data_IF_835203188993
#
_entry.id   IF_835203188993
#
_cell.length_a   1.000
_cell.length_b   1.000
_cell.length_c   1.000
_cell.angle_alpha   90.00
_cell.angle_beta   90.00
_cell.angle_gamma   90.00
#
_symmetry.space_group_name_H-M   'P 1'
#
loop_
_entity.id
_entity.type
_entity.pdbx_description
1 polymer ?
#
# COMPACT_ATOMS: atom_id res chain seq x y z
N UNK A 1 -22.05 -56.54 -45.40
CA UNK A 1 -22.89 -55.90 -44.76
C UNK A 1 -23.67 -55.86 -43.38
N UNK A 2 -22.30 -56.54 -42.15
CA UNK A 2 -22.51 -56.53 -41.14
C UNK A 2 -21.52 -55.66 -40.35
N UNK A 3 -21.83 -54.58 -39.79
CA UNK A 3 -21.29 -53.77 -38.73
C UNK A 3 -21.29 -54.73 -37.76
N UNK A 4 -20.42 -55.20 -36.96
CA UNK A 4 -20.21 -55.96 -35.57
C UNK A 4 -20.65 -55.24 -34.93
N UNK A 5 -21.80 -55.89 -33.74
CA UNK A 5 -22.08 -55.29 -32.49
C UNK A 5 -20.74 -55.01 -31.57
N UNK A 6 -19.52 -55.23 -31.58
CA UNK A 6 -18.89 -55.79 -31.24
C UNK A 6 -17.74 -54.52 -31.16
N UNK A 7 -18.05 -53.65 -32.63
CA UNK A 7 -17.26 -52.28 -32.63
C UNK A 7 -18.09 -50.98 -32.03
N UNK A 8 -19.18 -50.79 -32.19
CA UNK A 8 -20.02 -50.50 -31.53
C UNK A 8 -19.84 -50.04 -30.14
N UNK A 9 -19.68 -51.54 -28.91
CA UNK A 9 -19.46 -51.41 -28.08
C UNK A 9 -18.25 -50.93 -27.28
N UNK A 10 -17.06 -51.40 -27.60
CA UNK A 10 -15.79 -50.60 -28.02
C UNK A 10 -15.53 -49.17 -27.86
N UNK A 11 -16.56 -48.90 -28.93
CA UNK A 11 -16.54 -47.16 -29.19
C UNK A 11 -17.14 -47.01 -27.91
N UNK A 12 -18.19 -46.97 -27.66
CA UNK A 12 -19.15 -46.27 -26.24
C UNK A 12 -18.27 -46.59 -25.68
N UNK A 13 -17.68 -47.85 -24.35
CA UNK A 13 -16.76 -47.89 -23.93
C UNK A 13 -15.52 -46.91 -23.84
N UNK A 14 -14.78 -46.42 -25.10
CA UNK A 14 -13.76 -45.62 -24.93
C UNK A 14 -14.00 -44.43 -24.83
N UNK A 15 -15.34 -43.97 -25.41
CA UNK A 15 -15.92 -42.29 -25.19
C UNK A 15 -16.41 -42.30 -23.87
N UNK A 16 -16.75 -43.47 -22.89
CA UNK A 16 -16.89 -42.97 -21.74
C UNK A 16 -15.68 -43.14 -20.33
N UNK A 17 -14.35 -43.53 -20.98
CA UNK A 17 -13.56 -43.97 -20.25
C UNK A 17 -13.33 -42.15 -20.50
N UNK A 18 -12.59 -41.99 -22.35
CA UNK A 18 -12.40 -40.22 -21.82
C UNK A 18 -13.41 -39.78 -21.62
N UNK A 19 -14.49 -39.70 -20.82
CA UNK A 19 -15.65 -38.54 -20.28
C UNK A 19 -15.30 -38.20 -19.06
N UNK A 20 -14.89 -39.44 -18.56
CA UNK A 20 -14.57 -39.68 -16.84
C UNK A 20 -13.50 -39.50 -16.46
N UNK A 21 -12.59 -39.21 -17.41
CA UNK A 21 -10.88 -38.59 -16.87
C UNK A 21 -10.68 -36.57 -17.05
N UNK A 22 -12.19 -36.52 -17.41
CA UNK A 22 -12.38 -35.09 -17.51
C UNK A 22 -13.07 -34.28 -16.28
N UNK A 23 -13.96 -35.47 -15.38
CA UNK A 23 -14.97 -34.80 -14.67
C UNK A 23 -14.48 -34.67 -13.35
N UNK A 24 -13.76 -34.94 -12.92
CA UNK A 24 -12.87 -34.59 -11.20
C UNK A 24 -11.16 -34.96 -11.58
N UNK A 25 -11.27 -33.47 -11.54
CA UNK A 25 -10.10 -33.05 -10.97
C UNK A 25 -9.79 -31.36 -10.91
N UNK A 26 -10.17 -30.83 -9.57
CA UNK A 26 -10.07 -29.29 -9.61
C UNK A 26 -8.35 -29.31 -9.82
N UNK A 27 -7.59 -28.03 -10.42
CA UNK A 27 -6.22 -28.25 -10.58
C UNK A 27 -5.55 -27.48 -9.53
N UNK A 28 -6.29 -27.12 -8.19
CA UNK A 28 -5.81 -26.37 -7.66
C UNK A 28 -5.85 -28.01 -5.95
N UNK A 29 -6.35 -28.97 -6.58
CA UNK A 29 -5.86 -29.90 -5.76
C UNK A 29 -4.50 -31.18 -5.85
N UNK A 30 -4.33 -31.01 -7.28
CA UNK A 30 -3.40 -31.45 -7.37
C UNK A 30 -1.82 -30.69 -7.77
N UNK A 31 -1.73 -29.76 -7.17
CA UNK A 31 -0.80 -28.76 -7.01
C UNK A 31 -0.60 -28.59 -4.99
N UNK A 32 -1.56 -28.64 -4.66
CA UNK A 32 -1.27 -29.18 -3.10
C UNK A 32 -0.74 -30.28 -2.77
N UNK A 33 -1.13 -31.57 -3.48
CA UNK A 33 -0.36 -32.72 -3.60
C UNK A 33 0.80 -33.05 -3.75
N UNK A 34 1.43 -32.19 -5.14
CA UNK A 34 2.81 -32.18 -5.66
C UNK A 34 3.68 -31.32 -4.74
N UNK A 35 3.22 -30.54 -4.23
CA UNK A 35 3.97 -29.25 -2.60
C UNK A 35 4.28 -29.71 -1.73
N UNK A 36 2.92 -31.09 -1.32
CA UNK A 36 2.96 -32.04 -0.01
C UNK A 36 4.26 -33.33 -0.42
N UNK A 37 4.16 -33.37 -1.47
CA UNK A 37 5.55 -34.73 -1.80
C UNK A 37 6.85 -33.72 -2.10
N UNK A 38 7.32 -32.85 -2.08
CA UNK A 38 8.55 -32.06 -2.19
C UNK A 38 8.81 -31.25 -1.52
N UNK A 39 8.05 -31.23 -0.23
CA UNK A 39 8.44 -30.77 1.06
C UNK A 39 8.02 -31.75 2.20
N UNK A 40 9.30 -32.45 2.44
CA UNK A 40 9.12 -34.00 3.29
C UNK A 40 8.35 -33.08 4.86
N UNK A 41 7.98 -34.29 5.43
CA UNK A 41 7.06 -34.78 6.83
C UNK A 41 7.67 -33.69 8.17
N UNK A 42 8.61 -32.60 7.91
CA UNK A 42 9.65 -32.23 8.89
C UNK A 42 9.19 -30.90 9.21
N UNK A 43 7.69 -30.07 8.68
CA UNK A 43 6.91 -29.04 9.67
C UNK A 43 6.36 -29.65 10.47
N UNK A 44 5.99 -30.06 11.16
CA UNK A 44 5.53 -30.39 12.80
C UNK A 44 6.40 -29.90 13.17
N UNK A 45 7.29 -28.48 13.79
CA UNK A 45 7.69 -28.11 15.02
C UNK A 45 6.74 -26.82 15.77
N UNK A 46 6.47 -27.33 16.67
CA UNK A 46 5.73 -26.46 17.51
C UNK A 46 6.27 -25.14 18.22
N UNK A 47 6.04 -24.47 17.24
CA UNK A 47 6.49 -22.97 17.62
C UNK A 47 6.05 -22.12 16.37
N UNK A 48 4.68 -22.32 16.31
CA UNK A 48 3.66 -21.44 15.50
C UNK A 48 4.11 -19.95 15.39
N UNK A 49 4.51 -19.98 13.73
CA UNK A 49 4.73 -18.89 13.22
C UNK A 49 3.48 -18.62 12.75
N UNK A 50 2.50 -17.27 13.41
CA UNK A 50 1.51 -17.06 13.26
C UNK A 50 0.89 -17.15 11.57
N UNK A 51 0.17 -18.01 10.81
CA UNK A 51 -0.25 -17.71 9.59
C UNK A 51 -0.72 -15.91 10.02
N UNK A 52 -0.16 -15.76 8.73
CA UNK A 52 -0.59 -13.91 8.49
C UNK A 52 -2.23 -13.83 8.45
N UNK A 53 -2.76 -14.80 9.24
CA UNK A 53 -4.21 -13.79 9.62
C UNK A 53 -3.93 -12.10 10.36
N UNK A 54 -4.03 -11.68 8.80
CA UNK A 54 -4.60 -10.28 8.79
C UNK A 54 -4.05 -9.22 10.29
N UNK A 55 -3.08 -8.85 10.51
CA UNK A 55 -2.71 -8.00 11.57
C UNK A 55 -3.87 -7.18 11.82
N UNK A 56 -5.03 -7.45 12.08
CA UNK A 56 -6.32 -6.65 12.86
C UNK A 56 -5.98 -5.84 14.12
N UNK A 57 -5.77 -4.79 14.16
CA UNK A 57 -5.83 -3.98 15.65
C UNK A 57 -7.05 -3.30 15.46
N UNK A 58 -7.73 -4.25 16.80
CA UNK A 58 -8.76 -3.18 17.35
C UNK A 58 -9.20 -2.67 18.17
N UNK A 59 -9.48 -1.56 18.50
CA UNK A 59 -9.30 -0.39 19.70
C UNK A 59 -11.02 -0.32 19.87
N UNK A 60 -11.22 -0.12 21.46
CA UNK A 60 -12.57 -0.35 22.05
C UNK A 60 -12.27 1.09 22.81
N UNK A 61 -13.34 2.38 22.71
CA UNK A 61 -13.09 3.20 23.73
C UNK A 61 -14.72 3.66 24.20
N UNK A 62 -15.11 4.14 25.27
CA UNK A 62 -15.87 4.11 25.83
C UNK A 62 -16.66 5.59 25.98
N UNK A 63 -17.40 6.38 25.35
CA UNK A 63 -17.65 7.58 24.61
C UNK A 63 -18.75 7.69 26.08
N UNK A 64 -18.87 8.99 26.41
CA UNK A 64 -19.54 9.73 27.82
C UNK A 64 -19.69 10.86 27.07
N UNK A 65 -20.91 11.95 27.52
CA UNK A 65 -21.31 13.13 27.04
C UNK A 65 -21.89 13.89 28.03
N UNK A 66 -22.19 15.10 27.68
CA UNK A 66 -22.68 15.86 28.42
C UNK A 66 -23.83 16.13 28.09
N UNK A 67 -24.91 16.20 28.38
CA UNK A 67 -26.13 16.59 27.72
C UNK A 67 -26.69 18.20 28.80
N UNK A 68 -26.55 18.39 29.56
CA UNK A 68 -26.79 20.00 30.17
C UNK A 68 -25.56 20.55 30.22
N UNK A 69 -25.26 21.44 30.49
CA UNK A 69 -24.11 22.60 30.90
C UNK A 69 -23.65 22.32 32.02
N UNK A 70 -22.72 22.06 32.26
CA UNK A 70 -22.16 21.79 33.80
C UNK A 70 -22.32 20.61 34.04
N UNK A 71 -23.29 19.57 33.78
CA UNK A 71 -23.78 18.76 34.64
C UNK A 71 -22.57 17.36 34.36
N UNK A 72 -22.79 16.07 35.37
CA UNK A 72 -21.70 15.45 34.80
C UNK A 72 -22.25 14.69 33.66
N UNK A 73 -20.82 13.89 33.16
CA UNK A 73 -20.95 13.06 31.74
C UNK A 73 -21.36 11.80 32.15
N UNK A 74 -22.21 11.60 31.42
CA UNK A 74 -22.99 9.96 31.57
C UNK A 74 -23.19 9.34 30.27
N UNK A 75 -23.14 7.71 30.02
CA UNK A 75 -22.34 6.86 29.32
C UNK A 75 -23.19 7.25 28.05
N UNK A 76 -22.58 7.72 26.69
CA UNK A 76 -23.37 7.73 25.10
C UNK A 76 -23.01 6.32 24.36
N UNK A 77 -22.25 5.33 24.85
CA UNK A 77 -22.21 4.14 23.84
C UNK A 77 -20.70 4.02 24.38
N UNK A 78 -20.71 3.07 22.99
CA UNK A 78 -19.03 2.62 22.33
C UNK A 78 -18.78 2.71 21.20
N UNK A 79 -17.20 3.13 21.05
CA UNK A 79 -16.78 2.71 19.68
C UNK A 79 -16.30 2.11 19.36
N UNK A 80 -16.23 1.35 18.48
CA UNK A 80 -14.89 -0.08 17.82
C UNK A 80 -14.15 0.54 16.92
N UNK A 81 -13.32 0.34 16.81
CA UNK A 81 -12.41 1.18 15.55
C UNK A 81 -11.77 -0.56 15.36
N UNK A 82 -11.76 -0.66 13.94
CA UNK A 82 -11.11 -2.09 13.37
C UNK A 82 -9.76 -1.60 12.10
N UNK A 83 -8.66 -1.48 12.45
CA UNK A 83 -7.87 -0.96 11.36
C UNK A 83 -7.51 -2.42 10.97
N UNK A 84 -7.62 -3.18 9.79
CA UNK A 84 -6.94 -4.39 9.23
C UNK A 84 -5.90 -3.81 8.31
N UNK A 85 -4.83 -4.55 8.54
CA UNK A 85 -3.54 -4.35 7.20
C UNK A 85 -3.99 -4.71 5.89
N UNK A 86 -5.66 -5.73 5.42
CA UNK A 86 -5.73 -5.85 4.04
C UNK A 86 -6.43 -4.80 3.52
N UNK A 87 -7.02 -3.28 4.78
CA UNK A 87 -8.02 -2.36 4.09
C UNK A 87 -7.21 -1.25 4.61
N UNK A 88 -7.14 -0.16 3.62
CA UNK A 88 -6.56 1.16 3.38
C UNK A 88 -7.42 2.18 4.63
N UNK A 89 -8.56 1.88 4.67
CA UNK A 89 -9.40 2.51 5.59
C UNK A 89 -10.11 1.57 6.84
N UNK A 90 -9.90 1.93 7.91
CA UNK A 90 -10.44 1.29 9.03
C UNK A 90 -11.83 1.18 9.15
N UNK A 91 -12.52 -0.05 9.84
CA UNK A 91 -14.09 0.53 9.96
C UNK A 91 -14.51 0.90 11.32
N UNK A 92 -15.33 1.90 11.38
CA UNK A 92 -15.95 2.10 12.56
C UNK A 92 -16.87 2.47 12.80
N UNK A 93 -17.54 1.62 14.39
CA UNK A 93 -18.63 0.86 14.66
C UNK A 93 -19.01 1.56 15.84
N UNK A 94 -20.19 1.79 15.80
CA UNK A 94 -21.35 2.37 16.99
C UNK A 94 -21.67 1.37 17.91
N UNK A 95 -21.48 1.07 19.09
CA UNK A 95 -22.52 0.27 19.91
C UNK A 95 -23.13 0.89 20.87
N UNK A 96 -23.91 -0.03 21.94
CA UNK A 96 -24.81 0.16 22.96
C UNK A 96 -25.13 2.05 22.98
N UNK A 97 -26.00 2.44 22.21
CA UNK A 97 -25.91 3.82 21.85
C UNK A 97 -27.70 3.61 23.16
N UNK A 98 -27.43 4.89 23.93
CA UNK A 98 -28.90 5.10 24.49
C UNK A 98 -29.65 5.41 23.69
N UNK A 99 -30.81 4.79 24.12
CA UNK A 99 -31.96 5.32 24.01
C UNK A 99 -32.60 6.87 24.30
N UNK A 100 -32.68 7.87 23.72
CA UNK A 100 -32.86 9.45 24.19
C UNK A 100 -34.23 9.04 25.28
N UNK A 101 -34.67 9.36 26.39
CA UNK A 101 -35.27 9.61 27.24
C UNK A 101 -35.60 11.04 26.86
N UNK A 102 -37.19 10.82 27.63
CA UNK A 102 -37.76 12.70 27.22
C UNK A 102 -37.32 13.73 28.03
N UNK A 103 -36.15 13.56 29.26
CA UNK A 103 -36.10 13.91 30.08
C UNK A 103 -34.12 14.37 29.45
N UNK A 104 -33.95 13.53 28.57
CA UNK A 104 -32.49 13.76 27.62
C UNK A 104 -33.33 14.50 26.64
N UNK A 105 -33.98 14.66 25.83
CA UNK A 105 -34.36 15.70 25.06
C UNK A 105 -34.44 16.87 25.36
N UNK A 106 -35.23 16.89 26.53
CA UNK A 106 -35.36 18.39 27.36
C UNK A 106 -34.26 18.99 27.77
N UNK A 107 -33.31 18.17 28.15
CA UNK A 107 -32.05 18.58 28.79
C UNK A 107 -30.82 19.29 27.20
N UNK A 108 -31.12 18.25 25.84
CA UNK A 108 -30.87 18.94 24.73
C UNK A 108 -31.35 20.27 24.52
N UNK A 109 -32.48 20.11 23.69
CA UNK A 109 -33.71 20.97 23.84
C UNK A 109 -33.15 22.36 24.62
N UNK A 110 -32.61 22.70 25.71
CA UNK A 110 -32.30 23.15 26.72
C UNK A 110 -31.03 24.03 25.94
N UNK A 111 -30.26 22.98 26.23
CA UNK A 111 -29.01 23.71 25.02
C UNK A 111 -28.79 24.20 23.59
N UNK A 112 -30.11 23.49 22.73
CA UNK A 112 -30.27 24.07 21.80
C UNK A 112 -30.90 25.82 21.97
N UNK A 113 -31.64 25.47 22.84
CA UNK A 113 -32.38 26.71 22.98
C UNK A 113 -31.62 28.41 23.40
N UNK A 114 -30.14 27.87 24.32
CA UNK A 114 -29.40 28.39 24.86
C UNK A 114 -28.22 28.90 24.27
N UNK A 115 -27.85 28.08 22.91
CA UNK A 115 -26.67 28.22 22.02
C UNK A 115 -25.89 27.70 22.79
N UNK A 116 -25.85 26.63 23.33
CA UNK A 116 -25.08 25.91 24.07
C UNK A 116 -24.40 24.84 23.18
N UNK A 117 -23.04 24.37 23.79
CA UNK A 117 -22.70 23.34 23.32
C UNK A 117 -23.20 22.09 23.25
N UNK A 118 -23.09 20.76 22.64
CA UNK A 118 -23.51 19.32 23.04
C UNK A 118 -21.96 18.58 23.28
N UNK A 119 -21.41 18.24 24.06
CA UNK A 119 -19.97 17.33 24.52
C UNK A 119 -19.53 16.30 24.63
N UNK A 120 -18.89 15.66 24.14
CA UNK A 120 -18.65 14.13 24.31
C UNK A 120 -17.00 14.02 24.64
N UNK A 121 -16.58 13.12 25.08
CA UNK A 121 -15.61 12.58 25.75
C UNK A 121 -15.20 11.24 25.44
N UNK A 122 -13.89 10.98 25.57
CA UNK A 122 -13.38 9.36 25.69
C UNK A 122 -12.05 9.43 26.30
N UNK A 123 -11.53 8.11 27.38
CA UNK A 123 -10.07 7.71 26.97
C UNK A 123 -9.15 8.11 26.12
N UNK A 124 -7.74 8.86 26.60
CA UNK A 124 -7.10 8.97 25.59
C UNK A 124 -6.50 7.29 25.43
N UNK A 125 -6.57 6.46 26.46
CA UNK A 125 -5.61 4.73 26.09
C UNK A 125 -7.03 4.19 26.78
N UNK A 126 -7.67 3.25 26.01
CA UNK A 126 -8.63 2.94 26.61
C UNK A 126 -8.39 1.40 27.68
N UNK A 127 -6.90 1.33 27.61
CA UNK A 127 -6.65 0.10 28.52
C UNK A 127 -5.91 0.98 29.64
N UNK A 128 -5.61 1.79 29.98
CA UNK A 128 -5.96 3.31 30.75
C UNK A 128 -6.71 3.70 31.84
N UNK A 129 -6.99 3.16 33.14
CA UNK A 129 -8.29 4.08 33.51
C UNK A 129 -7.95 5.19 34.33
N UNK A 130 -6.52 5.61 34.30
CA UNK A 130 -6.21 7.11 34.68
C UNK A 130 -5.69 8.00 33.28
N UNK A 131 -6.03 7.31 32.39
CA UNK A 131 -5.74 8.14 31.16
C UNK A 131 -6.82 9.17 31.02
N UNK A 132 -6.03 10.31 30.58
CA UNK A 132 -6.69 11.74 30.56
C UNK A 132 -7.80 11.36 29.62
N UNK A 133 -8.78 12.17 30.05
CA UNK A 133 -9.72 12.28 28.44
C UNK A 133 -9.49 13.58 27.60
N UNK A 134 -10.07 12.92 26.51
CA UNK A 134 -9.98 13.41 24.68
C UNK A 134 -11.29 13.96 24.58
N UNK A 135 -11.58 15.15 24.46
CA UNK A 135 -12.96 15.97 24.43
C UNK A 135 -13.27 16.83 23.41
N UNK A 136 -14.22 17.15 22.98
CA UNK A 136 -15.04 17.29 21.63
C UNK A 136 -16.37 18.09 21.84
N UNK A 137 -16.64 19.17 21.08
CA UNK A 137 -17.69 20.16 21.49
C UNK A 137 -18.27 20.73 20.14
N UNK A 138 -19.83 20.58 19.52
CA UNK A 138 -20.44 20.89 18.67
C UNK A 138 -21.44 22.08 19.20
N UNK A 139 -21.41 22.67 18.67
CA UNK A 139 -22.60 23.92 18.74
C UNK A 139 -24.13 23.09 18.79
N UNK A 140 -25.00 23.08 19.44
CA UNK A 140 -26.30 22.39 19.41
C UNK A 140 -27.18 22.36 18.53
N UNK A 141 -27.24 24.14 17.49
CA UNK A 141 -27.77 24.54 16.20
C UNK A 141 -27.69 23.65 15.58
N UNK A 142 -26.26 23.42 15.16
CA UNK A 142 -25.59 22.57 14.13
C UNK A 142 -25.66 21.10 13.92
N UNK A 143 -25.94 20.52 15.02
CA UNK A 143 -26.08 19.09 15.67
C UNK A 143 -27.84 18.73 14.89
N UNK A 144 -28.71 19.68 15.67
CA UNK A 144 -30.12 19.78 15.44
C UNK A 144 -30.96 20.52 13.89
N UNK A 145 -29.61 21.17 13.15
CA UNK A 145 -29.59 21.33 11.38
C UNK A 145 -29.54 19.87 11.02
N UNK A 146 -28.40 19.18 11.46
CA UNK A 146 -28.14 17.47 10.82
C UNK A 146 -28.91 16.73 11.75
N UNK A 147 -30.38 16.91 11.67
CA UNK A 147 -31.05 15.87 12.97
C UNK A 147 -30.38 14.75 13.63
N UNK A 148 -29.39 15.18 14.54
CA UNK A 148 -28.84 14.45 15.38
C UNK A 148 -27.94 13.40 14.59
N UNK A 149 -27.50 13.47 12.96
CA UNK A 149 -26.58 13.14 12.78
C UNK A 149 -25.07 13.39 13.40
N UNK A 150 -24.48 12.45 13.94
CA UNK A 150 -23.24 13.06 13.70
C UNK A 150 -22.37 12.21 13.16
N UNK A 151 -21.21 13.12 12.83
CA UNK A 151 -19.98 12.60 11.92
C UNK A 151 -18.84 12.57 12.75
N UNK A 152 -18.19 11.61 13.54
CA UNK A 152 -17.42 12.05 14.11
C UNK A 152 -15.90 11.71 13.27
N UNK A 153 -14.62 12.17 13.25
CA UNK A 153 -13.37 12.05 13.16
C UNK A 153 -12.78 11.73 14.24
N UNK A 154 -11.89 10.18 14.21
CA UNK A 154 -10.98 9.55 15.27
C UNK A 154 -9.62 10.14 14.97
N UNK A 155 -8.71 10.66 16.07
CA UNK A 155 -7.35 11.27 15.44
C UNK A 155 -6.56 9.88 16.27
N UNK A 156 -6.35 8.79 15.71
CA UNK A 156 -5.38 7.88 16.70
C UNK A 156 -3.42 8.21 16.24
N UNK A 157 -2.90 7.92 17.09
CA UNK A 157 -2.08 7.82 17.09
C UNK A 157 -0.76 6.27 16.49
N UNK A 158 0.13 6.74 16.27
CA UNK A 158 0.65 5.23 15.91
C UNK A 158 0.37 4.17 16.78
N UNK A 159 0.48 4.09 17.84
CA UNK A 159 0.47 3.18 19.04
C UNK A 159 -1.18 2.90 19.34
N UNK A 160 -2.22 3.53 18.59
CA UNK A 160 -3.41 3.25 18.69
C UNK A 160 -4.45 4.31 19.57
N UNK A 161 -3.54 5.16 20.87
CA UNK A 161 -3.91 5.55 21.34
C UNK A 161 -4.96 6.88 20.96
N UNK A 162 -5.80 6.82 21.42
CA UNK A 162 -6.49 8.48 21.10
C UNK A 162 -6.03 9.78 21.31
N UNK A 163 -5.80 10.54 20.18
CA UNK A 163 -5.18 12.08 20.24
C UNK A 163 -6.44 13.32 20.59
N UNK A 164 -7.05 13.07 19.44
CA UNK A 164 -8.26 14.14 19.15
C UNK A 164 -9.71 13.38 18.55
N UNK A 165 -10.76 13.63 18.54
CA UNK A 165 -11.96 13.42 18.46
C UNK A 165 -12.62 15.18 17.83
N UNK A 166 -13.05 15.09 16.91
CA UNK A 166 -13.66 16.33 16.12
C UNK A 166 -14.98 15.65 15.54
N UNK A 167 -15.86 16.80 15.61
CA UNK A 167 -17.75 16.76 14.57
C UNK A 167 -17.00 17.20 13.49
N UNK A 168 -17.41 16.32 12.61
CA UNK A 168 -17.61 17.01 11.15
C UNK A 168 -18.86 17.53 10.50
N UNK A 169 -19.02 18.02 11.32
CA UNK A 169 -20.32 18.91 11.05
C UNK A 169 -20.17 20.12 10.40
N UNK A 170 -20.90 20.30 9.36
CA UNK A 170 -21.11 22.07 8.13
C UNK A 170 -20.93 22.64 8.92
N UNK A 171 -20.39 24.00 9.25
CA UNK A 171 -20.25 25.15 9.75
C UNK A 171 -21.52 26.10 9.49
N UNK A 172 -22.43 26.65 10.22
CA UNK A 172 -23.15 27.36 10.17
C UNK A 172 -23.17 28.69 10.47
N UNK A 173 -23.09 29.85 10.07
CA UNK A 173 -23.48 31.19 10.73
C UNK A 173 -24.06 31.42 11.69
N UNK A 174 -24.00 32.36 12.37
CA UNK A 174 -24.94 32.74 13.40
C UNK A 174 -26.82 32.95 13.15
N UNK A 175 -27.22 33.25 12.18
CA UNK A 175 -28.27 33.65 11.26
C UNK A 175 -28.98 32.49 11.05
N UNK A 176 -28.30 31.39 10.68
CA UNK A 176 -28.48 30.12 10.04
C UNK A 176 -28.79 29.10 10.66
N UNK A 177 -27.90 29.32 12.44
CA UNK A 177 -27.82 28.63 13.43
C UNK A 177 -29.37 28.92 14.24
N UNK A 178 -29.58 30.66 14.16
CA UNK A 178 -30.89 30.56 14.93
C UNK A 178 -32.21 29.76 14.13
N UNK A 179 -32.37 30.20 13.10
CA UNK A 179 -33.60 28.78 12.42
C UNK A 179 -33.42 27.76 13.15
N UNK A 180 -32.43 27.12 13.45
CA UNK A 180 -32.98 25.60 14.31
C UNK A 180 -32.72 25.11 15.43
N UNK A 181 -32.80 27.45 16.37
CA UNK A 181 -32.58 27.09 17.99
C UNK A 181 -34.19 26.24 18.42
N UNK A 182 -35.28 26.91 17.90
CA UNK A 182 -36.21 26.44 18.03
C UNK A 182 -37.20 25.04 18.16
N UNK A 183 -36.34 23.91 17.02
CA UNK A 183 -36.41 22.72 16.20
C UNK A 183 -36.80 22.10 17.84
N UNK A 184 -38.17 21.22 17.53
CA UNK A 184 -38.47 20.16 18.35
C UNK A 184 -37.38 18.51 18.26
N UNK A 185 -36.59 18.26 19.22
CA UNK A 185 -36.02 16.92 19.28
C UNK A 185 -36.66 15.63 19.44
N UNK A 186 -37.98 15.29 19.57
CA UNK A 186 -38.34 14.48 20.24
C UNK A 186 -38.35 13.36 19.09
N UNK A 187 -38.24 13.27 18.65
CA UNK A 187 -38.88 12.09 16.88
C UNK A 187 -37.29 12.12 16.95
N UNK A 188 -36.26 12.37 17.24
CA UNK A 188 -34.92 12.70 16.67
C UNK A 188 -34.26 11.22 17.30
N UNK A 189 -33.25 10.81 16.98
CA UNK A 189 -32.38 9.78 17.38
C UNK A 189 -30.87 9.99 17.30
N UNK A 190 -29.73 10.05 17.90
CA UNK A 190 -28.26 9.73 17.61
C UNK A 190 -28.16 8.81 16.37
N UNK A 191 -27.66 9.55 15.43
CA UNK A 191 -27.12 8.55 14.24
C UNK A 191 -25.70 8.67 13.91
N UNK A 192 -24.74 7.87 14.59
CA UNK A 192 -23.57 8.21 14.76
C UNK A 192 -22.47 7.45 13.27
N UNK A 193 -21.81 8.28 12.76
CA UNK A 193 -20.91 7.91 11.72
C UNK A 193 -19.60 8.42 12.17
N UNK A 194 -18.46 7.29 11.64
CA UNK A 194 -17.11 7.26 12.00
C UNK A 194 -16.50 7.57 11.12
N UNK A 195 -15.31 8.46 10.90
CA UNK A 195 -13.79 7.67 10.72
C UNK A 195 -13.12 7.81 11.29
N UNK A 196 -11.53 7.54 10.97
CA UNK A 196 -10.35 7.73 11.35
C UNK A 196 -9.07 8.10 10.59
N UNK A 197 -8.38 8.98 11.43
CA UNK A 197 -7.89 9.76 10.79
C UNK A 197 -6.08 9.11 11.33
N UNK A 198 -5.31 8.89 10.82
CA UNK A 198 -4.17 7.84 10.60
C UNK A 198 -3.12 9.17 10.86
N UNK A 199 -2.32 9.10 11.64
CA UNK A 199 -0.99 9.54 11.25
C UNK A 199 -0.09 9.28 10.60
N UNK A 200 0.01 10.76 9.37
CA UNK A 200 0.81 10.30 7.77
C UNK A 200 2.13 10.86 8.79
N UNK A 201 3.27 9.60 7.33
CA UNK A 201 4.63 10.03 7.35
C UNK A 201 4.85 11.58 6.83
N UNK A 202 5.28 12.26 6.97
CA UNK A 202 5.69 13.61 6.88
C UNK A 202 6.76 13.37 5.39
N UNK A 203 7.31 14.12 5.13
CA UNK A 203 8.23 14.55 3.74
C UNK A 203 9.69 14.00 4.49
N UNK A 204 10.57 12.98 3.87
CA UNK A 204 11.83 12.58 4.30
C UNK A 204 12.46 13.24 3.39
N UNK A 205 14.00 14.25 3.89
CA UNK A 205 14.63 14.63 2.66
C UNK A 205 14.85 13.53 1.94
N UNK A 206 15.06 14.01 0.89
CA UNK A 206 15.92 12.61 -0.51
C UNK A 206 17.19 12.76 0.06
N UNK A 207 17.50 10.98 0.08
CA UNK A 207 18.99 10.85 0.83
C UNK A 207 20.22 11.13 -0.44
N UNK A 208 19.57 10.95 -1.44
CA UNK A 208 20.62 11.52 -2.35
C UNK A 208 19.98 12.79 -3.05
N UNK A 209 21.01 13.81 -2.15
CA UNK A 209 20.86 15.37 -3.45
C UNK A 209 21.91 14.93 -4.42
N UNK A 210 20.83 14.57 -5.37
CA UNK A 210 22.05 14.69 -6.88
C UNK A 210 22.01 16.21 -6.62
N UNK A 211 23.39 16.86 -6.09
CA UNK A 211 23.93 18.18 -6.53
C UNK A 211 24.22 18.11 -7.79
N UNK A 212 23.08 19.10 -8.75
CA UNK A 212 22.91 19.05 -9.73
C UNK A 212 23.79 20.33 -9.66
N UNK A 213 25.00 20.65 -10.02
CA UNK A 213 26.05 21.86 -9.54
C UNK A 213 25.52 22.94 -10.87
N UNK A 214 24.29 23.34 -10.30
CA UNK A 214 23.67 24.48 -11.25
C UNK A 214 24.73 25.21 -11.67
N UNK A 215 25.24 25.61 -12.65
CA UNK A 215 26.28 26.64 -13.69
C UNK A 215 25.73 27.67 -12.73
N UNK A 216 26.86 27.89 -12.56
CA UNK A 216 26.45 29.56 -11.13
C UNK A 216 25.89 30.37 -12.13
N UNK A 217 24.41 31.42 -11.68
CA UNK A 217 24.08 31.97 -12.56
C UNK A 217 24.55 32.80 -13.10
N UNK A 218 23.86 33.20 -14.63
CA UNK A 218 25.29 34.06 -15.47
C UNK A 218 25.75 35.42 -14.54
N UNK A 219 26.97 35.71 -14.48
CA UNK A 219 27.49 36.61 -13.65
C UNK A 219 28.10 36.36 -11.60
N UNK A 220 28.14 35.30 -11.49
CA UNK A 220 28.78 35.16 -10.77
C UNK A 220 30.12 34.08 -11.01
N UNK A 221 31.31 34.57 -11.06
CA UNK A 221 32.85 33.60 -10.87
C UNK A 221 32.50 32.76 -10.12
N UNK A 222 32.78 31.40 -10.39
CA UNK A 222 32.69 30.20 -9.63
C UNK A 222 33.87 30.35 -8.26
N UNK A 223 33.84 30.23 -7.16
CA UNK A 223 34.88 30.47 -5.99
C UNK A 223 35.92 29.11 -6.39
N UNK A 224 37.26 28.70 -7.29
CA UNK A 224 38.21 27.97 -7.02
C UNK A 224 38.19 27.23 -5.65
N UNK A 225 38.04 25.95 -5.04
CA UNK A 225 38.21 25.15 -4.63
C UNK A 225 39.92 25.43 -4.23
N UNK A 226 40.42 25.41 -3.17
CA UNK A 226 41.64 25.53 -2.75
C UNK A 226 42.43 24.01 -2.75
N UNK A 227 41.78 22.92 -2.86
CA UNK A 227 41.86 21.88 -2.64
C UNK A 227 42.25 21.32 -4.17
N UNK A 228 43.49 21.56 -4.63
CA UNK A 228 43.84 21.19 -5.68
C UNK A 228 43.94 19.53 -6.33
N UNK A 229 42.48 19.24 -6.55
CA UNK A 229 42.43 18.06 -7.40
C UNK A 229 41.66 18.62 -8.52
N UNK A 230 41.74 19.29 -9.77
CA UNK A 230 41.39 19.39 -10.80
C UNK A 230 42.46 18.61 -11.29
N UNK A 231 40.98 17.35 -11.55
CA UNK A 231 41.31 16.42 -12.76
C UNK A 231 41.02 17.50 -14.26
N UNK A 232 41.72 17.02 -14.94
CA UNK A 232 42.15 17.97 -16.07
C UNK A 232 40.30 17.45 -16.69
N UNK A 233 39.90 18.15 -16.99
CA UNK A 233 38.40 18.35 -17.56
C UNK A 233 38.39 17.30 -18.84
N UNK A 234 37.50 15.92 -18.64
CA UNK A 234 37.53 15.17 -19.80
C UNK A 234 36.74 15.45 -20.27
N UNK A 235 37.27 16.61 -21.69
CA UNK A 235 36.70 16.73 -22.68
C UNK A 235 35.45 15.22 -23.17
N UNK A 236 34.16 16.11 -23.27
CA UNK A 236 33.22 15.18 -24.00
C UNK A 236 33.71 14.97 -25.44
N UNK A 237 34.74 14.55 -25.94
CA UNK A 237 34.98 14.01 -26.96
C UNK A 237 34.13 12.74 -27.59
N UNK A 238 33.05 14.06 -27.90
CA UNK A 238 31.51 12.93 -28.84
C UNK A 238 32.16 11.62 -29.36
N UNK A 239 31.76 10.47 -28.47
CA UNK A 239 31.75 9.14 -28.40
C UNK A 239 32.10 8.96 -30.31
N UNK A 240 31.14 9.23 -31.03
CA UNK A 240 31.63 9.34 -33.02
C UNK A 240 32.73 9.94 -33.39
N UNK A 241 33.91 10.84 -33.32
CA UNK A 241 34.75 10.95 -32.76
C UNK A 241 36.24 10.09 -32.57
N UNK A 242 36.09 9.45 -31.68
CA UNK A 242 36.87 8.01 -30.89
C UNK A 242 36.84 7.64 -31.99
N UNK A 243 35.75 6.81 -32.27
CA UNK A 243 35.50 5.60 -33.38
C UNK A 243 36.08 5.96 -35.00
N UNK A 244 35.46 7.02 -35.62
CA UNK A 244 35.83 7.37 -36.90
C UNK A 244 37.18 8.02 -36.89
N UNK A 245 37.77 8.23 -35.63
CA UNK A 245 39.64 8.59 -35.96
C UNK A 245 39.97 7.15 -36.00
N UNK A 246 39.55 6.09 -35.04
CA UNK A 246 40.46 4.98 -34.40
C UNK A 246 40.30 3.59 -35.59
N UNK A 247 38.83 3.52 -36.22
CA UNK A 247 38.21 2.84 -37.05
C UNK A 247 39.16 2.57 -38.63
N UNK A 248 39.16 4.21 -38.72
CA UNK A 248 39.52 4.14 -40.06
C UNK A 248 40.75 3.75 -40.52
N UNK A 249 41.95 4.20 -39.67
CA UNK A 249 43.24 3.68 -39.57
C UNK A 249 43.49 2.21 -40.36
N UNK A 250 42.92 1.18 -39.74
CA UNK A 250 43.39 0.18 -39.69
C UNK A 250 42.70 -0.22 -41.03
N UNK A 251 41.63 0.22 -41.96
CA UNK A 251 41.26 0.01 -43.10
C UNK A 251 42.15 0.81 -44.27
N UNK A 252 42.83 2.23 -43.70
CA UNK A 252 43.11 2.77 -45.15
C UNK A 252 45.22 2.02 -44.79
N UNK A 253 45.32 1.93 -43.58
CA UNK A 253 46.92 1.45 -43.88
C UNK A 253 46.85 0.37 -44.69
N UNK A 254 46.36 -0.53 -45.01
CA UNK A 254 46.54 -1.37 -45.58
C UNK A 254 46.25 -1.90 -46.97
N UNK A 255 45.20 -0.58 -47.32
CA UNK A 255 44.85 -0.41 -49.05
C UNK A 255 46.69 0.40 -49.20
N UNK A 256 46.49 1.32 -48.47
CA UNK A 256 47.90 2.22 -48.93
C UNK A 256 49.21 1.50 -48.90
N UNK A 257 49.13 0.28 -48.09
CA UNK A 257 50.79 -0.28 -47.89
C UNK A 257 50.51 -1.35 -49.27
N UNK A 258 49.35 -2.08 -49.90
CA UNK A 258 48.98 -2.74 -50.87
C UNK A 258 49.07 -1.75 -52.36
N UNK A 259 49.25 -0.50 -52.06
CA UNK A 259 48.87 0.09 -53.35
C UNK A 259 50.39 1.11 -53.51
N UNK A 260 51.21 1.13 -52.78
CA UNK A 260 52.43 1.86 -52.65
C UNK A 260 53.63 0.31 -52.85
N UNK A 261 53.39 -0.83 -52.13
CA UNK A 261 53.95 -2.08 -52.84
C UNK A 261 53.69 -3.34 -53.29
N UNK A 262 52.53 -3.63 -53.62
CA UNK A 262 51.89 -4.54 -54.18
C UNK A 262 51.53 -4.36 -55.64
N UNK A 263 52.78 -4.19 -56.39
CA UNK A 263 52.74 -3.99 -57.37
C UNK A 263 53.82 -5.16 -57.82
N UNK A 264 53.77 -6.36 -57.84
CA UNK A 264 54.14 -6.76 -58.74
C UNK A 264 53.77 -8.66 -58.69
N UNK A 265 53.45 -9.43 -59.57
CA UNK A 265 53.27 -10.79 -59.84
C UNK A 265 52.82 -11.96 -58.80
N UNK A 266 51.75 -12.60 -59.25
CA UNK A 266 51.70 -14.31 -59.73
C UNK A 266 50.96 -14.68 -58.46
N UNK A 267 50.18 -15.75 -59.08
CA UNK A 267 49.44 -17.18 -58.66
C UNK A 267 49.27 -17.68 -57.15
N UNK A 268 48.50 -18.60 -56.28
CA UNK A 268 48.32 -18.94 -55.03
C UNK A 268 48.34 -20.50 -55.84
N UNK A 269 49.17 -21.35 -54.80
CA UNK A 269 48.65 -22.88 -54.52
C UNK A 269 48.03 -23.15 -53.02
N UNK A 270 46.99 -23.83 -53.10
CA UNK A 270 46.42 -24.85 -53.12
C UNK A 270 47.21 -25.60 -51.72
N UNK A 271 45.62 -26.48 -51.62
CA UNK A 271 45.70 -26.87 -50.14
C UNK A 271 45.94 -28.23 -49.90
N UNK A 272 46.05 -28.52 -48.43
CA UNK A 272 46.35 -30.24 -48.36
C UNK A 272 45.80 -30.58 -46.62
N UNK A 273 45.18 -31.59 -46.98
CA UNK A 273 44.25 -31.81 -45.40
C UNK A 273 45.12 -33.31 -45.17
N UNK A 274 45.06 -33.90 -44.15
CA UNK A 274 45.14 -35.26 -43.87
C UNK A 274 46.34 -35.57 -42.85
N UNK A 275 45.97 -36.12 -41.39
CA UNK A 275 46.47 -37.62 -41.41
C UNK A 275 47.37 -37.47 -39.72
N UNK A 276 46.68 -37.51 -38.71
CA UNK A 276 46.67 -38.28 -37.25
C UNK A 276 47.40 -40.02 -37.42
N UNK A 277 47.78 -40.71 -36.99
CA UNK A 277 47.99 -40.75 -35.52
C UNK A 277 48.89 -41.27 -34.76
N UNK A 278 48.45 -41.71 -33.63
CA UNK A 278 49.05 -42.82 -32.32
C UNK A 278 50.64 -41.97 -31.56
N UNK A 279 50.13 -42.11 -30.50
CA UNK A 279 49.89 -42.72 -29.27
C UNK A 279 49.69 -42.73 -28.07
N UNK A 280 48.97 -43.18 -27.12
CA UNK A 280 48.56 -44.22 -26.03
C UNK A 280 49.02 -43.23 -24.48
N UNK A 281 48.16 -44.06 -23.54
CA UNK A 281 48.52 -44.03 -21.65
C UNK A 281 46.76 -44.09 -21.66
N UNK A 282 46.71 -45.12 -21.38
CA UNK A 282 45.23 -45.94 -20.40
C UNK A 282 45.23 -45.70 -19.25
N UNK A 283 43.97 -45.56 -18.64
CA UNK A 283 44.11 -46.64 -17.36
C UNK A 283 42.51 -47.36 -16.63
N UNK A 284 42.06 -48.61 -17.31
CA UNK A 284 41.53 -49.65 -15.73
C UNK A 284 39.90 -48.78 -15.36
N UNK A 285 38.74 -49.73 -16.49
CA UNK A 285 38.66 -51.09 -15.33
C UNK A 285 38.42 -51.99 -16.77
#
# INVERSE_FOLDING_TARGET
MTLSRTHTLLFVLATTVLLVTFASADPREVENAELKEEFGDDFEDERSIPALGELEQRLKFDLEHQLAAGAPFTPRGVVEIVASASSPKPKVSFSALPTLSADDVEKMETLLHQDRHYTVRAKADPADPESPYVMTSVPMCMLAAMRLREDFAFHLSDNGKLVAIEYLTPYLNSDACAEFQSRSLRDVRFGPFGTVLKTQAGPSPPKNIVVKRDRAPQGVKPVKSEDGNDEPEEENQSFLRKYVRASEWYIILPIVVMSLFGGDGGAPPAGGAGGAPAAGGGRRR
#
